data_IF_317167017088
#
_entry.id   IF_317167017088
#
_cell.length_a   1.000
_cell.length_b   1.000
_cell.length_c   1.000
_cell.angle_alpha   90.00
_cell.angle_beta   90.00
_cell.angle_gamma   90.00
#
_symmetry.space_group_name_H-M   'P 1'
#
loop_
_entity.id
_entity.type
_entity.pdbx_description
1 polymer ?
#
# COMPACT_ATOMS: atom_id res chain seq x y z
N UNK A 1 -31.97 -2.05 22.82
CA UNK A 1 -30.70 -1.53 22.87
C UNK A 1 -29.78 -2.29 21.66
N UNK A 2 -30.05 -1.65 20.57
CA UNK A 2 -29.46 -2.33 19.12
C UNK A 2 -28.46 -1.11 18.34
N UNK A 3 -27.92 -0.50 19.00
CA UNK A 3 -27.14 -0.33 17.54
C UNK A 3 -25.86 0.35 18.83
N UNK A 4 -24.86 -0.70 18.77
CA UNK A 4 -23.38 -0.47 19.09
C UNK A 4 -22.23 0.09 18.27
N UNK A 5 -21.51 0.93 18.02
CA UNK A 5 -20.63 1.16 16.52
C UNK A 5 -20.00 0.35 16.70
N UNK A 6 -20.08 -0.42 15.06
CA UNK A 6 -18.84 -1.22 14.88
C UNK A 6 -17.40 -0.85 15.00
N UNK A 7 -17.20 0.05 15.24
CA UNK A 7 -15.88 -0.09 16.07
C UNK A 7 -15.62 -0.12 17.92
N UNK A 8 -16.70 -0.35 18.47
CA UNK A 8 -16.86 -0.43 19.42
C UNK A 8 -16.59 -2.05 19.56
N UNK A 9 -16.92 -2.99 18.68
CA UNK A 9 -16.40 -4.37 18.72
C UNK A 9 -15.50 -5.10 18.16
N UNK A 10 -15.36 -3.73 17.43
CA UNK A 10 -13.47 -3.83 17.02
C UNK A 10 -12.65 -4.33 18.13
N UNK A 11 -13.14 -3.06 18.70
CA UNK A 11 -11.98 -3.28 20.42
C UNK A 11 -11.93 -4.12 20.93
N UNK A 12 -12.72 -4.68 21.14
CA UNK A 12 -13.70 -5.82 22.41
C UNK A 12 -13.00 -7.01 22.00
N UNK A 13 -12.84 -7.53 20.36
CA UNK A 13 -12.41 -8.48 20.00
C UNK A 13 -11.01 -7.93 19.84
N UNK A 14 -9.89 -7.39 20.15
CA UNK A 14 -8.83 -7.11 20.53
C UNK A 14 -8.17 -7.42 21.49
N UNK A 15 -9.29 -7.27 22.47
CA UNK A 15 -8.95 -7.68 23.91
C UNK A 15 -9.25 -9.11 24.15
N UNK A 16 -9.81 -9.54 23.75
CA UNK A 16 -10.32 -11.12 23.97
C UNK A 16 -9.45 -11.82 22.75
N UNK A 17 -8.49 -11.53 22.05
CA UNK A 17 -7.40 -12.30 20.89
C UNK A 17 -6.10 -12.85 21.82
N UNK A 18 -5.71 -12.79 22.96
CA UNK A 18 -5.27 -13.43 23.89
C UNK A 18 -5.06 -14.97 23.98
N UNK A 19 -5.21 -15.69 23.28
CA UNK A 19 -5.57 -17.29 23.96
C UNK A 19 -4.67 -18.29 22.86
N UNK A 20 -3.76 -19.20 23.11
CA UNK A 20 -3.14 -19.65 22.51
C UNK A 20 -2.89 -21.05 21.91
N UNK A 21 -2.81 -21.17 21.08
CA UNK A 21 -2.69 -22.34 19.78
C UNK A 21 -2.17 -21.76 18.52
N UNK A 22 -0.77 -22.34 18.60
CA UNK A 22 -0.14 -23.80 19.15
C UNK A 22 0.22 -24.24 17.23
N UNK A 23 1.42 -23.76 16.69
CA UNK A 23 2.64 -24.38 15.90
C UNK A 23 2.34 -24.47 14.69
N UNK A 24 0.89 -24.29 13.92
CA UNK A 24 1.45 -23.79 12.42
C UNK A 24 1.22 -22.53 11.84
N UNK A 25 1.09 -21.45 12.64
CA UNK A 25 1.49 -20.11 12.74
C UNK A 25 2.96 -19.47 11.95
N UNK A 26 3.61 -20.56 11.90
CA UNK A 26 5.51 -19.75 11.20
C UNK A 26 5.45 -19.80 9.87
N UNK A 27 4.58 -19.62 9.17
CA UNK A 27 4.85 -19.79 7.56
C UNK A 27 3.33 -18.88 7.02
N UNK A 28 2.86 -17.96 7.59
CA UNK A 28 1.73 -17.28 7.47
C UNK A 28 2.67 -15.79 7.59
N UNK A 29 3.54 -15.89 5.87
CA UNK A 29 4.03 -14.49 5.99
C UNK A 29 2.96 -13.53 6.87
N UNK A 30 4.00 -12.11 6.91
CA UNK A 30 3.47 -11.19 8.17
C UNK A 30 2.23 -10.83 7.98
N UNK A 31 1.12 -10.88 9.06
CA UNK A 31 0.14 -11.10 9.07
C UNK A 31 -0.71 -10.16 7.90
N UNK A 32 -1.69 -11.04 7.09
CA UNK A 32 -1.99 -10.10 6.38
C UNK A 32 -3.28 -9.01 7.16
N UNK A 33 -3.17 -8.92 7.97
CA UNK A 33 -4.32 -7.57 8.80
C UNK A 33 -4.94 -6.77 8.19
N UNK A 34 -4.42 -5.99 6.80
CA UNK A 34 -4.66 -4.99 6.45
C UNK A 34 -5.44 -5.79 5.64
N UNK A 35 -5.68 -6.96 5.20
CA UNK A 35 -7.08 -7.41 3.91
C UNK A 35 -7.55 -8.62 4.84
N UNK A 36 -7.74 -9.12 6.35
CA UNK A 36 -8.48 -9.54 6.89
C UNK A 36 -9.67 -9.38 6.85
N UNK A 37 -10.63 -7.98 6.37
CA UNK A 37 -11.74 -7.82 6.43
C UNK A 37 -11.93 -8.06 5.30
N UNK A 38 -11.04 -8.20 4.13
CA UNK A 38 -11.85 -8.73 2.46
C UNK A 38 -11.45 -10.36 2.42
N UNK A 39 -10.78 -11.17 2.96
CA UNK A 39 -10.59 -12.61 2.97
C UNK A 39 -11.93 -13.34 3.27
N UNK A 40 -12.57 -14.34 2.55
CA UNK A 40 -13.77 -15.00 2.26
C UNK A 40 -13.95 -15.77 3.81
N UNK A 41 -14.81 -15.37 4.49
CA UNK A 41 -14.96 -16.10 5.89
C UNK A 41 -16.31 -17.39 5.66
N UNK A 42 -16.27 -18.61 5.31
CA UNK A 42 -16.89 -19.17 5.04
C UNK A 42 -18.20 -18.87 6.32
N UNK A 43 -18.22 -19.03 7.62
CA UNK A 43 -18.63 -18.30 8.82
C UNK A 43 -19.29 -17.40 9.07
N UNK A 44 -19.25 -15.82 8.09
CA UNK A 44 -19.47 -14.78 8.35
C UNK A 44 -21.23 -14.86 7.74
N UNK A 45 -21.95 -15.49 8.21
CA UNK A 45 -23.48 -14.74 7.50
C UNK A 45 -24.48 -13.73 7.52
N UNK A 46 -23.55 -12.85 7.31
CA UNK A 46 -24.28 -11.28 7.59
C UNK A 46 -24.08 -10.25 6.49
N UNK A 47 -25.16 -9.68 5.81
CA UNK A 47 -25.28 -8.70 4.95
C UNK A 47 -24.25 -7.66 4.38
N UNK A 48 -22.97 -8.19 5.15
CA UNK A 48 -21.88 -7.23 5.62
C UNK A 48 -20.94 -7.44 4.41
N UNK A 49 -20.84 -8.70 3.80
CA UNK A 49 -19.95 -9.18 2.91
C UNK A 49 -19.68 -8.65 2.12
N UNK A 50 -17.92 -8.28 1.59
CA UNK A 50 -17.14 -7.35 0.97
C UNK A 50 -17.49 -8.57 -0.92
N UNK A 51 -18.58 -6.95 -1.48
CA UNK A 51 -18.60 -8.16 -3.02
C UNK A 51 -17.11 -8.27 -3.75
N UNK A 52 -16.95 -9.15 -4.34
CA UNK A 52 -15.58 -9.81 -5.58
C UNK A 52 -15.63 -8.42 -6.20
N UNK A 53 -16.02 -7.60 -6.47
CA UNK A 53 -15.67 -6.43 -7.23
C UNK A 53 -15.37 -5.34 -5.69
N UNK A 54 -15.66 -5.16 -4.76
CA UNK A 54 -14.99 -4.07 -3.70
C UNK A 54 -13.29 -4.81 -3.62
N UNK A 55 -13.47 -6.38 -3.20
CA UNK A 55 -12.38 -6.66 -3.19
C UNK A 55 -11.34 -6.54 -4.32
N UNK A 56 -11.09 -6.73 -5.23
CA UNK A 56 -10.81 -6.38 -6.17
C UNK A 56 -10.10 -5.01 -6.77
N UNK A 57 -11.64 -3.90 -6.45
CA UNK A 57 -11.16 -2.47 -6.61
C UNK A 57 -10.20 -1.99 -5.56
N UNK A 58 -10.21 -2.70 -4.42
CA UNK A 58 -9.08 -2.30 -3.29
C UNK A 58 -8.07 -2.89 -3.80
N UNK A 59 -7.60 -4.00 -4.21
CA UNK A 59 -6.94 -4.76 -4.34
C UNK A 59 -5.71 -4.04 -5.46
N UNK A 60 -6.49 -3.32 -5.90
CA UNK A 60 -6.15 -2.38 -7.22
C UNK A 60 -5.70 -0.81 -6.90
N UNK A 61 -6.52 -0.38 -6.30
CA UNK A 61 -5.90 0.94 -5.72
C UNK A 61 -4.98 0.42 -5.11
N UNK A 62 -5.01 -0.54 -3.73
CA UNK A 62 -3.72 -0.38 -3.07
C UNK A 62 -2.15 -0.67 -4.03
N UNK A 63 -2.15 -1.38 -5.11
CA UNK A 63 -0.93 -1.76 -5.75
C UNK A 63 -0.72 -0.29 -6.80
N UNK A 64 -1.55 0.22 -6.84
CA UNK A 64 -1.55 1.55 -7.88
C UNK A 64 -1.11 2.73 -6.81
N UNK A 65 -1.65 2.45 -5.74
CA UNK A 65 -1.28 3.91 -4.20
C UNK A 65 0.74 2.99 -4.65
N UNK A 66 0.43 2.01 -4.01
CA UNK A 66 2.27 1.60 -3.72
C UNK A 66 3.39 2.10 -4.95
N UNK A 67 2.67 1.64 -5.99
CA UNK A 67 3.81 1.85 -7.50
C UNK A 67 3.63 3.46 -7.43
N UNK A 68 2.87 4.45 -7.66
CA UNK A 68 2.92 5.82 -7.78
C UNK A 68 3.89 6.80 -6.59
N UNK A 69 3.99 5.87 -4.95
CA UNK A 69 4.68 6.19 -3.50
C UNK A 69 6.06 5.67 -4.25
N UNK A 70 6.54 4.69 -5.24
CA UNK A 70 7.49 4.40 -5.56
C UNK A 70 8.07 5.54 -6.58
N UNK A 71 7.27 5.72 -7.11
CA UNK A 71 7.53 6.90 -8.48
C UNK A 71 8.17 8.22 -8.09
N UNK A 72 7.65 8.43 -7.08
CA UNK A 72 7.52 9.53 -6.48
C UNK A 72 8.64 9.76 -5.61
N UNK A 73 8.94 8.82 -4.76
CA UNK A 73 10.52 8.37 -4.11
C UNK A 73 11.47 8.40 -5.03
N UNK A 74 11.43 7.55 -5.70
CA UNK A 74 12.68 7.76 -7.20
C UNK A 74 12.73 8.88 -7.87
N UNK A 75 11.46 9.97 -7.86
CA UNK A 75 11.89 11.11 -8.41
C UNK A 75 12.60 12.24 -7.57
N UNK A 76 11.70 12.23 -6.00
CA UNK A 76 12.27 13.01 -5.09
C UNK A 76 13.59 12.55 -4.54
N UNK A 77 13.80 11.50 -4.21
CA UNK A 77 15.16 10.78 -3.41
C UNK A 77 14.67 10.25 -2.29
N UNK A 78 15.17 9.58 -1.61
CA UNK A 78 14.49 8.62 -0.35
C UNK A 78 15.16 9.39 0.46
N UNK A 79 14.53 9.96 2.04
CA UNK A 79 15.08 10.82 2.51
C UNK A 79 13.87 9.73 3.90
N UNK A 80 15.34 9.54 4.52
CA UNK A 80 14.45 8.52 5.70
C UNK A 80 14.38 9.63 7.15
N UNK A 81 13.80 9.74 7.71
CA UNK A 81 13.35 10.46 9.21
C UNK A 81 14.49 10.24 10.13
N UNK A 82 14.84 11.30 10.70
CA UNK A 82 16.29 10.98 11.55
C UNK A 82 17.86 10.71 11.47
N UNK A 83 17.66 10.83 9.67
CA UNK A 83 19.31 10.19 9.42
C UNK A 83 19.94 11.67 9.06
N UNK A 84 20.71 11.59 8.91
CA UNK A 84 21.65 13.08 7.86
C UNK A 84 21.57 12.85 6.83
N UNK A 85 20.54 13.66 6.46
CA UNK A 85 20.36 13.82 4.47
C UNK A 85 21.25 13.76 3.72
N UNK A 86 22.16 13.28 4.36
CA UNK A 86 24.21 13.23 2.85
C UNK A 86 23.51 12.82 1.45
N UNK A 87 23.65 13.83 0.86
CA UNK A 87 23.39 13.83 -0.65
C UNK A 87 23.59 11.99 -1.08
N UNK A 88 25.34 11.70 -0.72
CA UNK A 88 25.37 10.28 -0.91
C UNK A 88 24.45 9.00 -0.82
N UNK A 89 23.88 9.08 0.71
CA UNK A 89 23.00 8.91 1.19
C UNK A 89 21.61 8.24 0.09
N UNK A 90 21.46 9.34 0.22
CA UNK A 90 19.81 9.67 -0.39
C UNK A 90 19.42 9.22 -2.04
N UNK A 91 21.01 9.27 -2.37
CA UNK A 91 21.35 9.12 -4.00
C UNK A 91 21.40 7.54 -3.67
N UNK A 92 22.33 6.41 -2.37
CA UNK A 92 22.09 5.33 -3.18
C UNK A 92 20.93 4.27 -2.24
N UNK A 93 20.51 4.91 -1.24
CA UNK A 93 18.57 4.83 -0.89
C UNK A 93 17.70 4.69 -2.34
N UNK A 94 18.22 5.46 -3.28
CA UNK A 94 17.32 5.63 -4.17
C UNK A 94 17.50 4.81 -5.58
N UNK A 95 18.61 4.41 -6.05
CA UNK A 95 19.19 3.56 -6.94
C UNK A 95 19.02 2.37 -6.35
N UNK A 96 19.22 1.85 -4.75
CA UNK A 96 18.32 0.59 -4.45
C UNK A 96 16.90 0.43 -4.48
N UNK A 97 16.62 1.62 -4.32
CA UNK A 97 14.57 1.26 -4.60
C UNK A 97 14.42 0.88 -5.83
N UNK A 98 15.29 2.07 -7.06
CA UNK A 98 14.65 1.69 -8.08
C UNK A 98 15.67 0.54 -9.23
N UNK A 99 16.59 -0.16 -8.34
CA UNK A 99 17.07 -1.70 -8.72
C UNK A 99 15.80 -2.43 -8.35
N UNK A 100 15.56 -2.71 -7.27
CA UNK A 100 14.71 -3.39 -6.32
C UNK A 100 13.04 -3.19 -7.25
N UNK A 101 12.60 -2.32 -7.47
CA UNK A 101 11.08 -2.37 -7.99
C UNK A 101 11.52 -2.73 -9.65
N UNK A 102 12.64 -2.24 -10.12
CA UNK A 102 12.67 -2.35 -11.92
C UNK A 102 12.67 -4.10 -11.96
N UNK A 103 13.48 -5.23 -11.09
CA UNK A 103 13.72 -5.91 -11.04
C UNK A 103 12.65 -6.99 -10.26
N UNK A 104 11.51 -6.22 -9.85
CA UNK A 104 9.63 -6.67 -9.76
C UNK A 104 8.74 -6.02 -10.19
N UNK A 105 9.40 -5.18 -11.16
CA UNK A 105 8.26 -4.71 -12.10
C UNK A 105 7.28 -5.62 -12.65
N UNK A 106 7.88 -6.65 -13.25
CA UNK A 106 6.37 -7.96 -14.22
C UNK A 106 6.31 -8.87 -13.27
N UNK A 107 6.69 -9.25 -12.07
CA UNK A 107 6.29 -10.13 -11.08
C UNK A 107 5.18 -9.59 -10.18
N UNK A 108 5.18 -8.29 -9.68
CA UNK A 108 4.28 -7.53 -8.70
C UNK A 108 3.16 -7.17 -9.54
N UNK A 109 3.74 -5.99 -10.61
CA UNK A 109 3.05 -4.57 -11.18
C UNK A 109 2.24 -4.49 -11.89
N UNK A 110 2.60 -5.75 -13.01
CA UNK A 110 2.44 -5.68 -14.61
C UNK A 110 1.76 -7.75 -14.76
N UNK A 111 0.45 -7.37 -15.42
CA UNK A 111 0.37 -8.63 -16.19
C UNK A 111 -0.71 -8.96 -15.00
N UNK A 112 -1.39 -10.80 -15.28
CA UNK A 112 -2.43 -11.02 -14.53
C UNK A 112 -1.88 -11.39 -13.12
N UNK A 113 -2.10 -10.60 -11.93
CA UNK A 113 -1.63 -10.81 -11.02
C UNK A 113 -2.59 -11.34 -9.91
N UNK A 114 -2.45 -12.13 -8.56
CA UNK A 114 -3.03 -12.58 -7.76
C UNK A 114 -3.24 -11.14 -7.05
N UNK A 115 -4.54 -11.32 -6.04
CA UNK A 115 -4.65 -10.26 -4.83
C UNK A 115 -3.12 -10.49 -3.79
N UNK A 116 -3.24 -8.94 -3.02
CA UNK A 116 -1.93 -8.71 -2.62
C UNK A 116 -0.59 -8.64 -2.54
N UNK A 117 0.11 -8.39 -4.08
CA UNK A 117 0.94 -7.77 -4.37
C UNK A 117 1.52 -7.12 -4.14
N UNK A 118 0.91 -5.92 -4.01
CA UNK A 118 1.44 -4.46 -2.98
C UNK A 118 2.14 -5.29 -1.53
N UNK A 119 1.57 -5.89 -0.95
CA UNK A 119 1.83 -6.81 0.33
C UNK A 119 3.01 -7.35 0.10
N UNK A 120 2.74 -7.79 -0.81
CA UNK A 120 4.43 -9.34 -0.75
C UNK A 120 5.07 -8.83 -1.63
N UNK A 121 5.38 -7.31 -1.73
CA UNK A 121 6.28 -6.84 -2.30
C UNK A 121 6.90 -5.82 -1.07
N UNK A 122 6.80 -5.24 0.02
CA UNK A 122 6.67 -4.64 0.99
C UNK A 122 7.35 -5.82 1.96
N UNK A 123 6.89 -7.11 2.08
CA UNK A 123 7.15 -8.60 3.09
C UNK A 123 8.92 -8.80 2.71
N UNK A 124 8.93 -8.98 0.76
CA UNK A 124 10.04 -8.83 0.35
C UNK A 124 11.10 -7.71 0.37
N UNK A 125 10.28 -6.42 0.18
CA UNK A 125 11.56 -5.41 0.65
C UNK A 125 11.88 -5.32 2.12
N UNK A 126 11.31 -5.79 3.21
CA UNK A 126 11.44 -5.69 4.58
C UNK A 126 12.54 -7.02 5.14
N UNK A 127 12.35 -7.94 4.09
CA UNK A 127 12.91 -8.76 4.54
C UNK A 127 14.62 -8.86 3.45
N UNK A 128 14.55 -8.16 2.60
CA UNK A 128 15.72 -7.90 1.99
C UNK A 128 17.17 -7.32 3.18
N UNK A 129 18.19 -7.90 3.17
CA UNK A 129 19.26 -7.73 3.86
C UNK A 129 19.74 -6.31 4.11
N UNK A 130 20.09 -5.59 5.07
CA UNK A 130 20.74 -4.35 4.89
C UNK A 130 22.22 -4.39 4.26
N UNK A 131 22.63 -3.84 3.75
CA UNK A 131 23.91 -3.66 2.58
C UNK A 131 24.82 -2.40 2.67
N UNK A 132 25.98 -2.74 3.21
CA UNK A 132 26.80 -1.64 2.86
C UNK A 132 27.74 -0.90 1.74
N UNK A 133 27.46 0.32 0.95
CA UNK A 133 27.89 0.41 -0.42
C UNK A 133 29.24 1.57 0.14
N UNK A 134 29.65 1.23 -0.85
CA UNK A 134 31.01 2.52 -0.32
C UNK A 134 30.87 3.52 -2.19
N UNK A 135 30.79 4.32 -1.81
CA UNK A 135 31.01 5.94 -3.36
C UNK A 135 31.81 5.77 -3.42
N UNK A 136 32.03 6.40 -4.68
CA UNK A 136 33.40 7.14 -5.52
C UNK A 136 33.81 7.74 -4.81
N UNK A 137 33.51 8.45 -3.52
CA UNK A 137 34.18 9.16 -2.66
C UNK A 137 34.62 8.63 -1.63
N UNK A 138 34.82 7.20 -1.36
CA UNK A 138 35.26 7.10 -0.18
C UNK A 138 34.37 6.87 0.71
N UNK A 139 33.24 7.19 0.61
CA UNK A 139 31.98 7.60 1.96
C UNK A 139 31.22 6.19 1.64
N UNK A 140 31.51 5.69 3.14
CA UNK A 140 30.62 4.24 2.88
C UNK A 140 29.13 4.00 3.93
N UNK A 141 28.20 3.75 2.99
CA UNK A 141 26.92 4.42 3.18
C UNK A 141 26.00 2.62 3.37
N UNK A 142 25.27 2.96 4.65
CA UNK A 142 24.38 1.63 4.73
C UNK A 142 22.82 1.58 4.42
N UNK A 143 22.52 1.15 3.86
CA UNK A 143 21.17 0.86 3.01
C UNK A 143 20.49 -0.20 3.83
N UNK A 144 19.33 0.91 4.45
CA UNK A 144 18.55 -0.46 5.36
C UNK A 144 17.33 -0.15 4.82
N UNK A 145 16.97 -1.28 3.87
CA UNK A 145 15.95 -1.86 3.33
C UNK A 145 14.60 -1.99 3.98
N UNK A 146 14.70 -1.95 5.56
CA UNK A 146 13.30 -1.58 6.06
C UNK A 146 13.11 0.04 6.80
N UNK A 147 14.31 0.81 6.62
CA UNK A 147 13.60 1.60 6.60
C UNK A 147 13.04 2.29 5.49
N UNK A 148 13.45 1.64 4.18
CA UNK A 148 13.25 2.41 2.70
C UNK A 148 11.49 2.13 2.68
N UNK A 149 11.35 1.01 3.15
CA UNK A 149 9.98 0.41 3.34
C UNK A 149 9.12 0.96 4.49
N UNK A 150 9.18 1.49 5.44
CA UNK A 150 8.85 2.40 6.25
C UNK A 150 8.31 4.03 5.52
N UNK A 151 9.71 4.57 5.19
CA UNK A 151 8.95 5.48 4.32
C UNK A 151 8.47 5.33 2.95
N UNK A 152 8.20 4.28 2.30
CA UNK A 152 7.76 3.48 1.32
C UNK A 152 5.89 3.92 1.80
N UNK A 153 5.67 3.53 2.78
CA UNK A 153 4.31 3.18 3.95
C UNK A 153 3.67 4.71 4.03
N UNK A 154 4.81 5.56 3.91
CA UNK A 154 4.68 6.74 4.67
C UNK A 154 3.85 7.79 3.75
N UNK A 155 4.73 7.12 2.19
CA UNK A 155 4.41 8.29 1.09
C UNK A 155 3.20 7.64 0.40
N UNK A 156 2.68 6.03 0.59
CA UNK A 156 1.60 5.34 0.03
C UNK A 156 0.33 5.93 0.39
N UNK A 157 0.63 6.23 1.86
CA UNK A 157 -0.80 6.85 2.88
C UNK A 157 -0.65 8.26 2.43
N UNK A 158 0.11 8.97 2.11
CA UNK A 158 -0.02 10.33 1.13
C UNK A 158 -0.33 10.34 0.15
N UNK A 159 -0.71 9.38 -1.11
CA UNK A 159 -0.91 9.36 -2.37
C UNK A 159 -2.46 8.75 -2.20
N UNK A 160 -2.90 7.76 -0.91
CA UNK A 160 -4.21 7.41 -0.86
C UNK A 160 -5.10 8.13 -0.31
N UNK A 161 -4.40 9.06 0.61
CA UNK A 161 -5.15 10.40 1.12
C UNK A 161 -5.60 11.70 0.00
N UNK A 162 -4.68 11.88 -1.02
CA UNK A 162 -4.68 12.44 -2.06
C UNK A 162 -5.83 12.15 -3.16
N UNK A 163 -5.69 11.12 -3.77
CA UNK A 163 -6.83 9.96 -4.24
C UNK A 163 -7.79 10.00 -3.62
N UNK A 164 -8.13 9.99 -2.77
CA UNK A 164 -9.24 9.94 -1.44
C UNK A 164 -10.23 11.37 -1.74
N UNK A 165 -9.26 12.19 -1.85
CA UNK A 165 -9.68 13.68 -1.72
C UNK A 165 -9.99 14.04 -3.34
N UNK A 166 -9.43 13.38 -4.32
CA UNK A 166 -9.85 13.78 -5.57
C UNK A 166 -10.71 13.13 -6.10
N UNK A 167 -10.90 12.17 -5.33
CA UNK A 167 -12.25 10.52 -5.71
C UNK A 167 -13.64 11.49 -5.14
N UNK A 168 -13.42 12.19 -4.29
CA UNK A 168 -14.26 12.78 -3.58
C UNK A 168 -15.14 13.85 -4.44
N UNK A 169 -14.33 14.62 -5.14
CA UNK A 169 -14.84 15.50 -5.88
C UNK A 169 -15.81 14.80 -7.52
N UNK A 170 -15.36 13.33 -7.49
CA UNK A 170 -16.42 12.52 -8.77
C UNK A 170 -17.91 13.15 -9.20
N UNK A 171 -18.52 13.16 -8.41
CA UNK A 171 -20.00 13.07 -8.50
C UNK A 171 -19.75 14.88 -9.50
N UNK A 172 -19.10 16.10 -8.90
CA UNK A 172 -19.23 16.82 -9.22
C UNK A 172 -18.74 17.06 -11.11
N UNK A 173 -18.15 16.38 -11.14
CA UNK A 173 -17.32 15.91 -12.44
C UNK A 173 -18.39 15.15 -13.72
N UNK A 174 -19.05 14.18 -12.85
CA UNK A 174 -20.21 13.53 -13.29
C UNK A 174 -21.47 14.25 -13.88
N UNK A 175 -21.94 14.91 -13.08
CA UNK A 175 -22.41 15.90 -13.37
C UNK A 175 -22.35 16.48 -14.64
N UNK A 176 -21.27 17.25 -14.32
CA UNK A 176 -20.78 18.60 -15.63
C UNK A 176 -20.70 17.44 -16.97
N UNK A 177 -20.42 16.35 -17.35
CA UNK A 177 -19.73 15.17 -18.24
C UNK A 177 -21.60 15.26 -18.99
N UNK A 178 -22.82 15.01 -17.74
CA UNK A 178 -24.21 14.41 -18.13
C UNK A 178 -24.29 15.70 -18.42
N UNK A 179 -24.02 16.96 -17.98
CA UNK A 179 -24.96 18.70 -18.73
C UNK A 179 -24.20 18.55 -19.76
N UNK A 180 -22.93 18.33 -20.39
CA UNK A 180 -22.56 18.32 -21.73
C UNK A 180 -22.73 17.91 -22.94
N UNK A 181 -23.13 16.33 -22.10
CA UNK A 181 -23.75 15.46 -23.14
C UNK A 181 -25.44 15.59 -23.21
N UNK A 182 -25.83 16.46 -22.41
CA UNK A 182 -27.42 16.82 -22.87
C UNK A 182 -27.74 18.03 -23.10
N UNK A 183 -26.61 18.96 -22.81
CA UNK A 183 -26.91 20.32 -23.91
C UNK A 183 -26.63 20.12 -25.47
N UNK A 184 -25.31 19.05 -25.74
CA UNK A 184 -25.08 18.41 -27.15
C UNK A 184 -26.56 17.86 -27.81
N UNK A 185 -27.31 16.86 -27.04
CA UNK A 185 -28.54 16.53 -27.54
C UNK A 185 -29.75 17.00 -27.67
N UNK A 186 -29.83 18.76 -27.18
CA UNK A 186 -30.69 19.40 -27.45
C UNK A 186 -30.16 20.67 -28.41
N UNK A 187 -28.64 20.63 -28.98
CA UNK A 187 -28.43 21.31 -29.87
C UNK A 187 -27.96 22.80 -29.64
N UNK A 188 -27.34 22.59 -28.11
CA UNK A 188 -26.66 23.82 -27.64
C UNK A 188 -25.38 23.78 -27.30
#
# INVERSE_FOLDING_TARGET
DMFRSYWEEVERLREEGCGEDGEDAINKGFERHAQIFLEWDPNFGGEAKPSPLRKGNFDLLALLCTQESIHRLIKNGVTIEGEDHKPSQVKQNTAFLRKFYGERLYSHFVGVQGYGRADDFFEELMLSSPRMVTTEDDVTTLINPLKIAETLMEERERVALEWKQVAANSPEEHFEVRRMQLNKMMGL
#
